data_IF_784464935318
#
_entry.id   IF_784464935318
#
_cell.length_a   1.000
_cell.length_b   1.000
_cell.length_c   1.000
_cell.angle_alpha   90.00
_cell.angle_beta   90.00
_cell.angle_gamma   90.00
#
_symmetry.space_group_name_H-M   'P 1'
#
loop_
_entity.id
_entity.type
_entity.pdbx_description
1 polymer ?
#
# COMPACT_ATOMS: atom_id res chain seq x y z
N UNK A 1 -8.25 -9.46 12.42
CA UNK A 1 -7.15 -8.02 11.60
C UNK A 1 -7.82 -6.87 12.15
N UNK A 2 -7.16 -6.39 12.43
CA UNK A 2 -7.07 -5.04 13.33
C UNK A 2 -6.44 -3.75 12.43
N UNK A 3 -7.49 -2.85 12.11
CA UNK A 3 -6.81 -2.01 11.21
C UNK A 3 -6.80 -0.73 11.84
N UNK A 4 -5.96 0.09 12.06
CA UNK A 4 -5.78 1.79 12.56
C UNK A 4 -6.23 2.29 11.59
N UNK A 5 -7.70 3.37 11.98
CA UNK A 5 -8.01 4.40 10.74
C UNK A 5 -7.53 6.11 11.77
N UNK A 6 -7.08 6.75 10.95
CA UNK A 6 -6.32 7.94 11.55
C UNK A 6 -6.85 9.29 10.51
N UNK A 7 -7.61 9.82 10.97
CA UNK A 7 -7.91 10.97 9.97
C UNK A 7 -8.53 12.37 11.02
N UNK A 8 -8.65 13.33 11.08
CA UNK A 8 -9.45 15.22 11.55
C UNK A 8 -10.81 14.61 11.18
N UNK A 9 -11.35 14.37 10.24
CA UNK A 9 -12.59 14.31 9.70
C UNK A 9 -13.33 13.56 10.57
N UNK A 10 -13.84 13.43 11.64
CA UNK A 10 -14.85 12.20 12.63
C UNK A 10 -15.91 11.83 11.76
N UNK A 11 -16.45 12.36 10.63
CA UNK A 11 -17.98 11.51 10.45
C UNK A 11 -16.75 10.78 8.99
N UNK A 12 -15.83 11.19 7.95
CA UNK A 12 -15.02 10.40 7.60
C UNK A 12 -14.89 8.85 8.27
N UNK A 13 -14.24 9.17 9.15
CA UNK A 13 -13.33 8.15 10.19
C UNK A 13 -14.47 7.23 10.46
N UNK A 14 -16.04 8.03 10.96
CA UNK A 14 -17.24 6.89 11.00
C UNK A 14 -17.88 6.17 9.90
N UNK A 15 -17.47 6.86 8.53
CA UNK A 15 -17.71 6.33 7.57
C UNK A 15 -17.14 5.05 7.35
N UNK A 16 -15.58 5.07 7.00
CA UNK A 16 -14.57 3.94 7.18
C UNK A 16 -14.52 3.12 8.44
N UNK A 17 -14.56 3.41 9.60
CA UNK A 17 -15.12 2.32 10.77
C UNK A 17 -15.96 1.85 10.57
N UNK A 18 -17.49 1.64 10.08
CA UNK A 18 -18.54 1.31 9.72
C UNK A 18 -18.22 0.58 8.79
N UNK A 19 -18.07 1.03 7.65
CA UNK A 19 -17.49 -0.33 6.25
C UNK A 19 -16.68 -1.14 6.49
N UNK A 20 -15.54 -0.68 7.32
CA UNK A 20 -14.49 -1.95 7.58
C UNK A 20 -15.05 -2.98 8.67
N UNK A 21 -15.71 -2.64 9.36
CA UNK A 21 -16.50 -3.60 10.63
C UNK A 21 -17.23 -4.44 10.10
N UNK A 22 -18.06 -3.96 8.96
CA UNK A 22 -19.14 -4.89 8.48
C UNK A 22 -18.57 -6.04 7.69
N UNK A 23 -16.94 -5.74 6.95
CA UNK A 23 -16.30 -6.61 6.34
C UNK A 23 -15.61 -7.44 7.21
N UNK A 24 -15.75 -7.34 8.78
CA UNK A 24 -15.19 -8.65 9.87
C UNK A 24 -14.14 -8.04 10.24
N UNK A 25 -13.63 -6.85 10.32
CA UNK A 25 -12.36 -6.33 10.67
C UNK A 25 -12.53 -5.35 11.81
N UNK A 26 -11.56 -5.80 12.63
CA UNK A 26 -11.83 -4.93 14.02
C UNK A 26 -10.68 -3.57 13.73
N UNK A 27 -11.38 -2.47 14.01
CA UNK A 27 -11.03 -1.00 13.65
C UNK A 27 -10.67 0.02 14.74
N UNK A 28 -9.69 0.03 15.21
CA UNK A 28 -9.48 1.26 16.25
C UNK A 28 -9.24 2.85 15.06
N UNK A 29 -9.35 3.80 16.14
CA UNK A 29 -9.30 4.90 15.36
C UNK A 29 -8.75 6.14 16.23
N UNK A 30 -7.91 6.99 15.88
CA UNK A 30 -7.29 8.45 15.99
C UNK A 30 -7.35 9.20 15.39
N UNK A 31 -7.26 10.49 15.50
CA UNK A 31 -7.77 11.91 14.94
C UNK A 31 -6.70 12.55 14.90
N UNK A 32 -5.24 12.33 14.73
CA UNK A 32 -3.53 13.43 14.51
C UNK A 32 -2.76 12.65 14.43
N UNK A 33 -1.57 12.91 13.59
CA UNK A 33 -0.39 11.90 13.63
C UNK A 33 0.48 11.36 15.29
N UNK A 34 -0.03 12.20 16.21
CA UNK A 34 0.49 11.71 17.42
C UNK A 34 -0.52 9.95 18.46
N UNK A 35 -1.34 10.44 17.59
CA UNK A 35 -2.56 9.54 18.45
C UNK A 35 -2.38 7.89 17.37
N UNK A 36 -1.74 8.27 16.22
CA UNK A 36 -1.67 7.21 15.52
C UNK A 36 0.24 6.63 15.46
N UNK A 37 0.59 6.94 16.01
CA UNK A 37 2.41 6.92 16.08
C UNK A 37 2.24 6.07 17.32
N UNK A 38 1.23 6.35 18.47
CA UNK A 38 0.87 5.82 19.72
C UNK A 38 0.06 4.11 19.61
N UNK A 39 -0.85 4.25 18.86
CA UNK A 39 -1.82 3.60 18.11
C UNK A 39 -1.00 2.40 17.96
N UNK A 40 -0.29 2.53 16.53
CA UNK A 40 0.59 2.28 15.79
C UNK A 40 1.44 1.15 16.65
N UNK A 41 2.18 1.41 17.70
CA UNK A 41 2.94 0.56 18.71
C UNK A 41 1.94 -0.76 19.16
N UNK A 42 1.04 -0.60 18.88
CA UNK A 42 0.34 -1.68 19.16
C UNK A 42 0.38 -3.04 18.09
N UNK A 43 1.32 -4.27 18.43
CA UNK A 43 1.62 -4.85 17.36
C UNK A 43 0.49 -5.98 17.00
N UNK A 44 -0.91 -5.56 17.02
CA UNK A 44 -1.94 -6.63 16.68
C UNK A 44 -2.44 -5.72 15.45
N UNK A 45 -2.13 -4.33 15.67
CA UNK A 45 -2.64 -3.56 14.11
C UNK A 45 -1.74 -4.02 12.78
N UNK A 46 -2.86 -4.98 11.68
CA UNK A 46 -2.07 -5.36 10.67
C UNK A 46 -2.15 -4.24 9.45
N UNK A 47 -2.89 -3.02 9.44
CA UNK A 47 -2.88 -2.06 8.79
C UNK A 47 -2.87 -0.49 9.33
N UNK A 48 -2.76 0.54 8.82
CA UNK A 48 -3.08 1.57 9.21
C UNK A 48 -3.60 2.36 7.83
N UNK A 49 -4.46 3.60 8.19
CA UNK A 49 -5.40 4.26 7.34
C UNK A 49 -4.99 5.55 7.78
N UNK A 50 -4.09 6.32 6.41
CA UNK A 50 -3.80 7.64 7.36
C UNK A 50 -3.51 8.90 6.39
N UNK A 51 -4.55 9.94 7.26
CA UNK A 51 -4.56 11.29 6.65
C UNK A 51 -3.11 11.68 6.30
N UNK A 52 -2.79 12.37 5.34
CA UNK A 52 -1.78 13.38 4.76
C UNK A 52 -1.93 14.99 5.74
N UNK A 53 -2.92 15.50 5.87
CA UNK A 53 -3.47 16.39 5.96
C UNK A 53 -4.14 16.72 7.81
N UNK A 54 -2.96 16.78 8.68
CA UNK A 54 -3.36 16.32 10.08
C UNK A 54 -2.93 17.63 10.58
N UNK A 55 -3.59 17.81 11.72
CA UNK A 55 -3.34 19.49 12.70
C UNK A 55 -2.36 18.31 13.74
N UNK A 56 -1.14 19.68 14.35
CA UNK A 56 0.02 19.37 15.35
C UNK A 56 0.61 18.39 14.78
N UNK A 57 0.57 16.92 14.07
CA UNK A 57 1.49 16.20 13.36
C UNK A 57 0.95 15.72 12.03
N UNK A 58 1.60 15.67 11.08
CA UNK A 58 0.92 15.60 9.43
C UNK A 58 1.13 14.30 9.71
N UNK A 59 0.68 13.26 8.37
CA UNK A 59 0.54 11.87 7.93
C UNK A 59 2.01 11.69 7.78
N UNK A 60 2.96 12.68 6.29
CA UNK A 60 4.05 12.08 6.77
C UNK A 60 5.33 12.00 7.52
N UNK A 61 4.91 12.74 8.31
CA UNK A 61 5.90 12.48 9.78
C UNK A 61 5.51 11.63 10.70
N UNK A 62 4.30 11.32 11.03
CA UNK A 62 3.73 9.88 11.32
C UNK A 62 4.10 9.20 10.93
N UNK A 63 3.68 8.48 9.66
CA UNK A 63 4.31 8.02 8.74
C UNK A 63 5.73 7.59 8.95
N UNK A 64 6.86 8.66 8.63
CA UNK A 64 7.96 8.59 8.98
C UNK A 64 8.51 7.57 10.29
N UNK A 65 8.23 8.24 11.79
CA UNK A 65 8.04 8.24 12.79
C UNK A 65 7.81 6.27 13.05
N UNK A 66 6.61 6.15 12.84
CA UNK A 66 5.60 4.72 12.40
C UNK A 66 7.16 3.44 11.69
N UNK A 67 7.60 3.67 10.92
CA UNK A 67 8.61 3.24 10.50
C UNK A 67 10.33 2.97 10.92
N UNK A 68 10.15 3.62 11.93
CA UNK A 68 11.51 3.63 12.89
C UNK A 68 10.86 2.32 13.80
N UNK A 69 9.84 1.92 13.64
CA UNK A 69 9.58 0.75 14.86
C UNK A 69 8.43 -0.58 13.82
N UNK A 70 7.96 0.14 12.88
CA UNK A 70 7.07 -0.77 12.49
C UNK A 70 7.15 -0.87 10.51
N UNK A 71 6.85 -2.24 10.64
CA UNK A 71 6.86 -2.23 9.18
C UNK A 71 5.04 -2.82 8.49
N UNK A 72 4.74 -2.54 9.17
CA UNK A 72 2.95 -2.14 9.15
C UNK A 72 2.39 -1.69 7.87
N UNK A 73 1.82 -2.31 6.88
CA UNK A 73 0.94 -1.55 5.59
C UNK A 73 0.81 -0.32 6.21
N UNK A 74 0.74 0.77 5.35
CA UNK A 74 0.34 1.90 5.45
C UNK A 74 -0.01 2.87 4.47
N UNK A 75 -1.52 2.90 4.28
CA UNK A 75 -2.63 3.56 2.77
C UNK A 75 -2.63 4.69 3.18
N UNK A 76 -2.11 5.96 2.68
CA UNK A 76 -2.20 7.45 3.03
C UNK A 76 -2.72 7.73 2.35
N UNK A 77 -4.16 8.76 2.55
CA UNK A 77 -5.14 9.07 2.32
C UNK A 77 -4.48 10.88 1.98
N UNK A 78 -4.76 10.96 0.83
CA UNK A 78 -4.20 12.54 0.72
C UNK A 78 -5.63 13.25 -0.23
N UNK A 79 -5.35 14.58 0.01
CA UNK A 79 -6.88 15.71 -0.53
C UNK A 79 -6.34 16.30 -2.20
N UNK A 80 -5.37 15.64 -2.75
CA UNK A 80 -4.66 16.65 -4.02
C UNK A 80 -4.08 15.22 -4.33
N UNK A 81 -4.88 15.10 -6.43
CA UNK A 81 -3.76 14.05 -6.85
C UNK A 81 -2.26 14.66 -7.20
N UNK A 82 -2.07 16.17 -7.39
CA UNK A 82 -0.74 16.97 -7.41
C UNK A 82 0.12 16.73 -6.44
N UNK A 83 -0.18 16.22 -5.12
CA UNK A 83 0.87 15.92 -4.23
C UNK A 83 1.12 14.37 -3.92
N UNK A 84 0.34 13.10 -4.97
CA UNK A 84 0.63 12.05 -5.43
C UNK A 84 2.05 12.11 -6.24
N UNK A 85 1.81 12.87 -7.32
CA UNK A 85 3.24 12.96 -8.36
C UNK A 85 4.35 13.11 -7.19
N UNK A 86 4.33 14.01 -6.15
CA UNK A 86 5.14 14.66 -5.22
C UNK A 86 5.95 13.43 -4.52
N UNK A 87 4.94 12.57 -4.02
CA UNK A 87 4.98 11.78 -2.83
C UNK A 87 5.31 11.07 -3.73
N UNK A 88 5.36 10.07 -4.59
CA UNK A 88 5.56 9.32 -5.26
C UNK A 88 7.45 9.02 -5.57
N UNK A 89 7.38 10.20 -5.74
CA UNK A 89 9.29 10.94 -5.89
C UNK A 89 9.96 10.84 -4.74
N UNK A 90 9.35 10.81 -3.63
CA UNK A 90 10.26 10.66 -2.21
C UNK A 90 9.68 9.58 -1.57
N UNK A 91 10.55 8.72 -0.91
CA UNK A 91 10.37 7.44 -0.84
C UNK A 91 10.10 7.74 1.15
N UNK A 92 8.56 8.14 1.38
CA UNK A 92 7.88 8.13 2.93
C UNK A 92 7.88 6.72 3.17
N UNK A 93 7.44 6.39 3.20
CA UNK A 93 7.45 4.50 3.44
C UNK A 93 5.57 4.45 3.64
N UNK A 94 5.21 4.77 2.85
CA UNK A 94 3.80 4.77 2.38
C UNK A 94 3.89 2.93 1.56
N UNK A 95 3.02 2.65 1.71
CA UNK A 95 2.67 1.04 0.96
C UNK A 95 1.82 1.34 -0.21
N UNK A 96 0.96 2.29 -0.36
CA UNK A 96 -0.08 2.94 -1.05
C UNK A 96 -0.78 4.24 -0.69
N UNK A 97 -1.13 4.76 -1.67
CA UNK A 97 -1.77 5.76 -2.02
C UNK A 97 -3.41 6.26 -2.61
N UNK A 98 -4.20 6.89 -1.39
CA UNK A 98 -5.37 7.24 -2.08
C UNK A 98 -6.11 8.80 -2.11
N UNK A 99 -6.31 9.25 -3.38
CA UNK A 99 -7.20 10.56 -2.69
C UNK A 99 -8.52 10.65 -2.86
N UNK A 100 -9.11 11.52 -1.91
CA UNK A 100 -10.48 12.20 -1.44
C UNK A 100 -10.43 13.15 -2.66
N UNK A 101 -12.32 13.13 -2.92
CA UNK A 101 -12.92 12.13 -2.29
C UNK A 101 -12.78 10.82 -2.98
N UNK A 102 -13.04 9.83 -2.37
CA UNK A 102 -12.35 7.90 -2.84
C UNK A 102 -13.89 7.57 -3.00
N UNK A 103 -13.90 6.35 -3.52
CA UNK A 103 -14.98 5.03 -3.48
C UNK A 103 -14.80 4.42 -2.40
N UNK A 104 -15.43 3.85 -1.39
CA UNK A 104 -15.72 2.92 -0.72
C UNK A 104 -15.29 1.99 -0.68
N UNK A 105 -15.64 1.47 -2.09
CA UNK A 105 -15.61 -0.03 -2.94
C UNK A 105 -13.92 0.05 -2.83
N UNK A 106 -13.27 1.10 -3.44
CA UNK A 106 -12.16 1.31 -4.02
C UNK A 106 -11.06 1.13 -2.80
N UNK A 107 -11.42 1.75 -1.43
CA UNK A 107 -10.34 1.86 -0.33
C UNK A 107 -10.91 0.16 0.03
N UNK A 108 -12.15 -0.38 0.17
CA UNK A 108 -12.12 -1.91 0.84
C UNK A 108 -10.82 -2.56 -0.08
N UNK A 109 -11.11 -2.27 -1.59
CA UNK A 109 -9.92 -3.53 -2.08
C UNK A 109 -8.54 -3.12 -2.09
N UNK A 110 -8.23 -1.96 -1.66
CA UNK A 110 -7.02 -1.49 -1.28
C UNK A 110 -6.53 -2.30 -0.29
N UNK A 111 -7.12 -1.94 0.95
CA UNK A 111 -6.99 -2.61 1.95
C UNK A 111 -6.82 -4.23 1.94
N UNK A 112 -7.77 -4.75 1.43
CA UNK A 112 -7.40 -6.17 1.09
C UNK A 112 -6.16 -6.43 0.24
N UNK A 113 -5.75 -5.70 -0.84
CA UNK A 113 -4.68 -5.75 -1.59
C UNK A 113 -3.26 -5.96 -0.56
N UNK A 114 -3.31 -4.61 0.57
CA UNK A 114 -1.87 -4.53 1.40
C UNK A 114 -2.12 -5.67 2.38
N UNK A 115 -3.21 -5.70 2.96
CA UNK A 115 -3.14 -7.35 4.14
C UNK A 115 -2.51 -8.20 3.42
N UNK A 116 -3.44 -8.61 2.04
CA UNK A 116 -2.75 -10.05 0.96
C UNK A 116 -1.04 -9.93 1.19
N UNK A 117 -0.49 -8.80 0.44
CA UNK A 117 0.85 -8.97 0.84
C UNK A 117 1.17 -8.92 1.84
N UNK A 118 1.09 -7.80 2.88
CA UNK A 118 1.60 -8.32 4.47
C UNK A 118 2.02 -9.79 4.43
N UNK A 119 0.52 -10.61 4.95
CA UNK A 119 0.53 -12.19 5.16
C UNK A 119 1.27 -12.77 4.16
N UNK A 120 2.04 -12.43 3.14
CA UNK A 120 2.80 -13.09 1.77
C UNK A 120 4.37 -13.22 2.85
N UNK A 121 4.55 -12.63 3.24
CA UNK A 121 5.82 -11.73 3.80
C UNK A 121 6.78 -11.63 2.79
N UNK A 122 7.71 -10.53 3.34
CA UNK A 122 8.80 -10.40 2.52
C UNK A 122 9.36 -11.48 0.81
N UNK A 123 9.93 -12.31 1.23
CA UNK A 123 10.57 -13.53 0.45
C UNK A 123 9.22 -13.57 -0.70
N UNK A 124 7.91 -13.92 -0.19
CA UNK A 124 6.72 -14.21 -1.46
C UNK A 124 6.40 -13.55 -1.41
N UNK A 125 5.94 -11.74 -1.08
CA UNK A 125 6.19 -10.97 -1.92
C UNK A 125 6.50 -10.40 -2.73
N UNK A 126 7.84 -10.47 -2.96
CA UNK A 126 8.82 -10.05 -4.09
C UNK A 126 8.93 -11.13 -4.99
N UNK A 127 8.03 -12.68 -5.30
CA UNK A 127 7.39 -12.99 -5.94
C UNK A 127 6.99 -13.16 -6.96
N UNK A 128 6.50 -12.38 -8.44
CA UNK A 128 5.52 -12.59 -9.80
C UNK A 128 5.83 -13.79 -9.93
N UNK A 129 4.88 -14.37 -10.10
CA UNK A 129 4.56 -15.89 -11.05
C UNK A 129 3.49 -15.54 -12.00
N UNK A 130 3.86 -16.39 -13.26
CA UNK A 130 2.82 -16.33 -14.29
C UNK A 130 3.46 -17.13 -15.39
N UNK A 131 2.56 -18.30 -15.39
CA UNK A 131 2.55 -19.26 -16.70
C UNK A 131 4.24 -20.25 -15.66
N UNK A 132 5.14 -20.39 -16.56
CA UNK A 132 6.42 -20.76 -15.97
C UNK A 132 7.62 -19.82 -15.96
N UNK A 133 6.91 -18.48 -15.59
CA UNK A 133 7.83 -17.43 -15.19
C UNK A 133 7.48 -16.69 -13.83
N UNK A 134 8.96 -16.64 -12.86
CA UNK A 134 8.81 -16.14 -12.13
C UNK A 134 9.87 -14.57 -11.88
N UNK A 135 9.23 -13.97 -11.68
CA UNK A 135 10.36 -12.72 -11.16
C UNK A 135 10.87 -12.29 -9.76
N UNK A 136 12.12 -12.38 -8.84
CA UNK A 136 11.81 -11.44 -7.88
C UNK A 136 11.97 -10.33 -8.11
N UNK A 137 11.15 -9.28 -7.68
CA UNK A 137 11.09 -7.48 -7.82
C UNK A 137 12.28 -7.32 -6.99
N UNK A 138 12.92 -7.72 -5.39
CA UNK A 138 13.68 -7.38 -4.80
C UNK A 138 14.76 -7.58 -5.44
N UNK A 139 15.28 -8.51 -5.98
CA UNK A 139 16.71 -8.91 -6.20
C UNK A 139 16.91 -9.12 -7.96
N UNK A 140 15.71 -8.20 -8.61
CA UNK A 140 15.67 -8.55 -10.27
C UNK A 140 16.18 -9.35 -10.77
N UNK A 141 15.69 -10.70 -10.11
CA UNK A 141 16.40 -11.75 -10.78
C UNK A 141 14.82 -12.40 -11.60
N UNK A 142 14.91 -12.93 -12.99
CA UNK A 142 14.42 -13.65 -13.43
C UNK A 142 14.15 -15.59 -13.54
N UNK A 143 13.77 -16.23 -13.59
CA UNK A 143 13.20 -17.71 -13.83
C UNK A 143 12.19 -18.27 -14.94
N UNK A 144 12.79 -19.22 -16.17
CA UNK A 144 11.36 -20.22 -16.64
C UNK A 144 11.41 -21.10 -15.90
N UNK A 145 10.87 -22.06 -14.86
CA UNK A 145 10.80 -22.91 -14.13
C UNK A 145 11.98 -22.78 -13.36
N UNK A 146 12.96 -23.82 -13.19
CA UNK A 146 14.28 -23.59 -12.12
C UNK A 146 15.53 -22.95 -13.04
N UNK A 147 15.07 -22.27 -14.28
CA UNK A 147 16.73 -21.74 -15.15
C UNK A 147 16.39 -20.38 -15.08
N UNK A 148 17.70 -19.64 -14.28
CA UNK A 148 17.50 -18.47 -14.38
C UNK A 148 18.04 -17.73 -16.00
N UNK A 149 16.95 -16.72 -15.91
CA UNK A 149 17.25 -16.48 -17.16
C UNK A 149 17.89 -14.62 -17.39
N UNK A 150 18.65 -14.22 -18.10
CA UNK A 150 19.20 -12.84 -17.67
C UNK A 150 18.36 -11.86 -18.83
N UNK A 151 18.13 -10.56 -18.23
CA UNK A 151 16.83 -9.60 -18.27
C UNK A 151 17.79 -8.52 -18.48
N UNK A 152 17.50 -7.74 -19.64
CA UNK A 152 18.11 -6.41 -19.42
C UNK A 152 16.73 -5.88 -18.59
N UNK A 153 17.28 -4.65 -18.12
CA UNK A 153 16.09 -3.93 -17.21
C UNK A 153 15.25 -3.21 -17.71
N UNK A 154 15.06 -3.25 -19.41
CA UNK A 154 13.61 -2.37 -19.72
C UNK A 154 12.93 -4.07 -19.97
N UNK A 155 13.27 -5.29 -20.14
CA UNK A 155 12.65 -6.44 -20.15
C UNK A 155 12.13 -6.95 -18.93
N UNK A 156 12.81 -6.89 -17.63
CA UNK A 156 12.36 -7.25 -16.66
C UNK A 156 11.23 -5.67 -16.44
N UNK A 157 11.50 -4.54 -16.84
CA UNK A 157 10.40 -4.00 -16.47
C UNK A 157 9.06 -4.18 -16.75
N UNK A 158 8.97 -4.48 -18.21
CA UNK A 158 8.18 -5.17 -19.06
C UNK A 158 7.42 -6.12 -18.87
N UNK A 159 8.20 -7.13 -18.56
CA UNK A 159 7.56 -8.52 -18.00
C UNK A 159 7.04 -8.20 -16.42
N UNK A 160 7.46 -7.36 -15.80
CA UNK A 160 7.03 -7.02 -14.76
C UNK A 160 5.65 -6.60 -14.71
N UNK A 161 5.10 -5.53 -15.29
CA UNK A 161 4.58 -4.44 -15.78
C UNK A 161 3.37 -5.86 -16.29
N UNK A 162 3.68 -6.92 -17.22
CA UNK A 162 2.45 -7.70 -17.52
C UNK A 162 2.14 -8.74 -16.43
N UNK A 163 3.10 -9.40 -15.50
CA UNK A 163 2.70 -10.16 -15.05
C UNK A 163 1.93 -9.69 -13.58
N UNK A 164 2.15 -8.07 -12.85
CA UNK A 164 1.23 -7.28 -11.94
C UNK A 164 0.11 -7.19 -12.65
N UNK A 165 -0.26 -7.25 -13.86
CA UNK A 165 -1.65 -7.39 -15.04
C UNK A 165 -1.86 -8.09 -15.76
N UNK A 166 -2.04 -9.48 -15.44
CA UNK A 166 -1.92 -10.70 -16.17
C UNK A 166 -3.83 -10.39 -17.49
N UNK A 167 -4.20 -9.74 -16.81
CA UNK A 167 -5.89 -9.48 -17.73
C UNK A 167 -6.09 -8.34 -18.49
N UNK A 168 -4.67 -7.25 -18.44
CA UNK A 168 -4.70 -6.21 -19.12
C UNK A 168 -3.62 -6.28 -20.62
N UNK A 169 -4.73 -5.67 -21.60
CA UNK A 169 -3.49 -5.48 -23.03
C UNK A 169 -3.38 -4.10 -22.75
N UNK A 170 -2.02 -4.25 -23.30
CA UNK A 170 -1.56 -2.45 -23.78
C UNK A 170 -1.15 -2.53 -25.02
N UNK A 171 -1.03 -1.49 -25.20
CA UNK A 171 -0.96 -1.14 -26.91
C UNK A 171 1.29 -0.88 -26.97
N UNK A 172 1.43 -0.55 -27.97
CA UNK A 172 2.84 -0.49 -28.20
C UNK A 172 3.12 0.79 -27.78
N UNK A 173 2.48 2.02 -27.79
CA UNK A 173 2.72 3.40 -27.38
C UNK A 173 2.80 3.18 -25.84
N UNK A 174 2.16 2.29 -25.29
CA UNK A 174 1.89 2.29 -23.96
C UNK A 174 3.47 1.34 -23.07
N UNK A 175 4.02 0.86 -23.91
CA UNK A 175 5.20 0.02 -23.56
C UNK A 175 6.77 0.40 -23.82
N UNK A 176 6.44 1.94 -24.42
CA UNK A 176 7.42 2.35 -25.03
C UNK A 176 7.67 3.84 -24.27
#
# INVERSE_FOLDING_TARGET
MKILVVDDEAVLVKGIKFNLCNDGYDVVTGSNGREAVELAADPSVDLIILDLMMPEMDGLMACAKIRTFSDVPILMLTAKAEDMDKLIGFDHGADDYMTKPFNILELKARVRALLRRAKRGPEQAAWLTGGSIRLNTQSRTAFRGNTQVDLTLKEFDLVELLLRNPERVYSREALL
#
